data_IF_132146040837
#
_entry.id   IF_132146040837
#
_cell.length_a   1.000
_cell.length_b   1.000
_cell.length_c   1.000
_cell.angle_alpha   90.00
_cell.angle_beta   90.00
_cell.angle_gamma   90.00
#
_symmetry.space_group_name_H-M   'P 1'
#
loop_
_entity.id
_entity.type
_entity.pdbx_description
1 polymer ?
#
# COMPACT_ATOMS: atom_id res chain seq x y z
N UNK A 1 -9.99 -6.38 -18.75
CA UNK A 1 -9.29 -6.90 -17.82
C UNK A 1 -9.37 -6.24 -16.15
N UNK A 2 -8.94 -7.26 -15.52
CA UNK A 2 -9.13 -6.75 -14.19
C UNK A 2 -7.85 -6.17 -13.69
N UNK A 3 -7.90 -5.58 -13.06
CA UNK A 3 -6.55 -4.56 -12.18
C UNK A 3 -6.16 -5.20 -11.00
N UNK A 4 -5.28 -5.02 -10.52
CA UNK A 4 -4.74 -5.19 -9.19
C UNK A 4 -3.61 -3.92 -9.14
N UNK A 5 -4.71 -3.29 -8.00
CA UNK A 5 -4.29 -1.99 -7.32
C UNK A 5 -3.59 -1.96 -6.00
N UNK A 6 -1.64 -1.92 -6.05
CA UNK A 6 -1.22 -1.80 -4.72
C UNK A 6 -0.85 -0.07 -4.18
N UNK A 7 -1.26 0.14 -2.92
CA UNK A 7 -0.63 1.26 -2.45
C UNK A 7 0.04 0.71 -1.03
N UNK A 8 1.50 1.73 -1.27
CA UNK A 8 2.72 1.56 0.04
C UNK A 8 2.42 2.44 0.21
N UNK A 9 2.38 2.80 1.73
CA UNK A 9 2.80 4.23 2.63
C UNK A 9 3.25 3.82 3.59
N UNK A 10 4.05 5.06 4.17
CA UNK A 10 5.10 4.89 5.00
C UNK A 10 4.88 5.39 6.69
N UNK A 11 3.11 5.52 6.43
CA UNK A 11 2.78 6.77 7.84
C UNK A 11 1.61 6.02 7.99
N UNK A 12 1.45 5.50 9.10
CA UNK A 12 0.05 4.57 9.47
C UNK A 12 -1.18 5.50 9.44
N UNK A 13 -0.90 7.18 9.79
CA UNK A 13 -2.24 7.42 9.70
C UNK A 13 -2.84 8.08 8.18
N UNK A 14 -1.76 7.66 7.20
CA UNK A 14 -2.13 8.28 6.10
C UNK A 14 -2.18 6.76 5.03
N UNK A 15 -1.99 6.08 5.39
CA UNK A 15 -2.63 4.87 5.30
C UNK A 15 -4.08 4.43 5.94
N UNK A 16 -4.76 4.79 6.66
CA UNK A 16 -6.03 4.66 7.50
C UNK A 16 -6.72 5.56 6.77
N UNK A 17 -6.14 6.50 6.17
CA UNK A 17 -6.87 7.31 5.47
C UNK A 17 -7.09 7.10 4.41
N UNK A 18 -6.02 6.85 3.38
CA UNK A 18 -6.19 5.82 2.15
C UNK A 18 -7.35 4.92 2.49
N UNK A 19 -7.30 4.06 3.49
CA UNK A 19 -8.40 3.10 3.83
C UNK A 19 -9.61 3.42 3.38
N UNK A 20 -9.92 4.76 4.86
CA UNK A 20 -11.43 5.31 4.88
C UNK A 20 -12.06 5.62 3.12
N UNK A 21 -10.96 6.29 2.56
CA UNK A 21 -11.14 7.08 0.81
C UNK A 21 -11.74 5.58 0.18
N UNK A 22 -10.96 4.43 0.40
CA UNK A 22 -11.11 3.60 -0.58
C UNK A 22 -12.61 2.66 -0.04
N UNK A 23 -12.71 2.87 1.20
CA UNK A 23 -14.44 1.94 1.74
C UNK A 23 -15.31 3.12 1.11
N UNK A 24 -14.99 4.25 0.31
CA UNK A 24 -16.30 5.44 0.45
C UNK A 24 -16.46 5.15 -1.06
N UNK A 25 -15.41 4.46 -1.90
CA UNK A 25 -15.29 3.92 -3.28
C UNK A 25 -15.75 2.62 -3.54
N UNK A 26 -16.33 2.00 -2.39
CA UNK A 26 -16.68 1.00 -2.00
C UNK A 26 -15.60 -0.52 -2.46
N UNK A 27 -14.52 -0.24 -2.42
CA UNK A 27 -13.44 -0.87 -2.46
C UNK A 27 -13.71 -1.79 -1.37
N UNK A 28 -13.81 -3.33 -1.64
CA UNK A 28 -13.63 -4.29 -0.54
C UNK A 28 -13.37 -5.59 -1.06
N UNK A 29 -12.74 -6.19 -0.26
CA UNK A 29 -11.69 -7.52 -0.23
C UNK A 29 -10.31 -6.45 -0.58
N UNK A 30 -9.95 -5.72 0.44
CA UNK A 30 -8.72 -5.37 0.44
C UNK A 30 -7.86 -6.42 1.22
N UNK A 31 -6.34 -6.96 0.95
CA UNK A 31 -5.56 -7.32 1.72
C UNK A 31 -4.37 -6.26 1.91
N UNK A 32 -4.07 -6.51 3.15
CA UNK A 32 -2.81 -5.60 3.72
C UNK A 32 -1.92 -6.60 4.59
N UNK A 33 -0.69 -6.14 4.49
CA UNK A 33 0.67 -6.81 4.53
C UNK A 33 1.36 -5.34 5.49
N UNK A 34 2.56 -5.62 6.20
CA UNK A 34 3.18 -5.13 6.37
C UNK A 34 4.47 -5.60 6.01
N UNK A 35 5.10 -3.97 5.65
CA UNK A 35 6.57 -4.64 5.12
C UNK A 35 7.83 -3.29 5.05
N UNK A 36 8.72 -3.73 4.82
CA UNK A 36 9.79 -2.87 5.30
C UNK A 36 10.55 -2.44 4.43
N UNK A 37 10.76 -0.80 4.36
CA UNK A 37 11.33 -0.22 3.06
C UNK A 37 13.14 -0.47 3.30
N UNK A 38 13.43 -1.21 2.50
CA UNK A 38 14.55 -1.30 1.77
C UNK A 38 15.91 -0.05 2.04
N UNK A 39 15.43 0.48 1.56
CA UNK A 39 16.33 1.87 2.12
C UNK A 39 16.65 2.32 3.80
N UNK A 40 15.55 1.90 3.98
CA UNK A 40 15.69 2.29 6.27
C UNK A 40 16.55 1.52 6.51
N UNK A 41 16.26 -0.19 5.93
CA UNK A 41 17.64 -1.19 6.07
C UNK A 41 19.13 -0.99 5.84
N UNK A 42 18.99 -0.10 4.89
CA UNK A 42 19.90 -0.24 4.29
C UNK A 42 20.97 1.21 4.90
N UNK A 43 20.42 1.74 5.17
CA UNK A 43 20.76 3.33 6.15
C UNK A 43 21.23 2.40 7.48
N UNK A 44 20.28 1.80 8.30
CA UNK A 44 20.49 1.08 9.78
C UNK A 44 21.81 -0.05 9.85
N UNK A 45 22.44 -0.99 8.39
CA UNK A 45 23.30 -1.19 8.24
C UNK A 45 25.10 -0.32 7.97
N UNK A 46 24.43 0.86 7.37
CA UNK A 46 25.88 1.58 6.75
C UNK A 46 26.08 2.15 8.67
N UNK A 47 25.51 2.24 9.73
CA UNK A 47 25.96 2.43 10.50
C UNK A 47 26.38 2.23 11.24
N UNK A 48 26.78 0.48 10.98
CA UNK A 48 26.83 -0.85 11.83
C UNK A 48 27.55 -1.59 10.91
N UNK A 49 28.50 -1.56 10.50
CA UNK A 49 29.30 -2.32 9.68
C UNK A 49 29.46 -3.65 9.93
N UNK A 50 30.13 -3.56 11.28
CA UNK A 50 30.55 -5.08 12.28
C UNK A 50 29.81 -5.80 12.90
N UNK A 51 28.16 -5.26 12.85
CA UNK A 51 27.22 -5.89 13.17
C UNK A 51 26.53 -7.21 12.50
N UNK A 52 25.74 -8.11 12.94
CA UNK A 52 25.55 -9.16 11.67
C UNK A 52 23.95 -8.51 11.57
N UNK A 53 24.12 -8.90 10.28
CA UNK A 53 22.35 -8.84 9.76
C UNK A 53 21.38 -9.17 10.65
N UNK A 54 21.16 -10.18 11.30
CA UNK A 54 19.95 -10.45 11.73
C UNK A 54 19.13 -9.55 12.95
N UNK A 55 20.54 -9.25 14.00
CA UNK A 55 19.92 -8.44 14.97
C UNK A 55 19.79 -7.31 14.38
N UNK A 56 19.85 -6.54 13.42
CA UNK A 56 19.54 -5.28 13.15
C UNK A 56 17.71 -5.38 12.57
N UNK A 57 17.94 -6.81 11.33
CA UNK A 57 16.32 -6.93 10.70
C UNK A 57 15.42 -7.25 11.86
N UNK A 58 15.93 -7.78 12.82
CA UNK A 58 14.95 -8.33 14.52
C UNK A 58 14.13 -6.73 14.39
N UNK A 59 15.29 -6.30 15.10
CA UNK A 59 15.16 -4.72 15.40
C UNK A 59 14.02 -4.19 15.05
N UNK A 60 14.59 -3.74 13.47
CA UNK A 60 13.44 -2.95 12.62
C UNK A 60 12.28 -4.03 12.25
N UNK A 61 12.10 -4.98 12.40
CA UNK A 61 10.74 -5.97 12.43
C UNK A 61 9.91 -5.63 13.64
N UNK A 62 10.47 -4.98 14.96
CA UNK A 62 10.04 -4.80 16.03
C UNK A 62 9.62 -3.37 16.03
N UNK A 63 10.18 -2.63 15.46
CA UNK A 63 10.02 -1.05 15.24
C UNK A 63 9.33 -0.76 14.22
N UNK A 64 7.88 -0.13 14.75
CA UNK A 64 7.15 0.90 14.06
C UNK A 64 7.43 1.54 12.75
N UNK A 65 8.47 2.32 13.43
CA UNK A 65 8.94 3.69 12.76
C UNK A 65 9.52 2.89 11.08
N UNK A 66 9.93 1.90 11.29
CA UNK A 66 10.82 1.36 9.67
C UNK A 66 9.42 0.74 8.72
N UNK A 67 8.02 0.30 9.42
CA UNK A 67 7.57 -0.32 8.73
C UNK A 67 6.75 0.61 7.61
N UNK A 68 6.46 -0.22 6.33
CA UNK A 68 5.17 0.07 5.95
C UNK A 68 3.99 -0.44 5.49
N UNK A 69 3.20 0.41 5.19
CA UNK A 69 1.58 -0.35 4.98
C UNK A 69 1.64 -0.80 4.25
N UNK A 70 1.13 -1.92 3.24
CA UNK A 70 0.89 -2.16 2.05
C UNK A 70 -0.88 -2.75 1.50
N UNK A 71 -1.13 -2.59 0.88
CA UNK A 71 -2.63 -2.35 0.88
C UNK A 71 -3.03 -3.41 -0.93
N UNK A 72 -3.65 -4.16 -0.95
CA UNK A 72 -3.81 -4.18 -2.54
C UNK A 72 -4.97 -5.09 -2.39
N UNK A 73 -5.87 -5.14 -4.06
CA UNK A 73 -6.80 -5.26 -4.51
C UNK A 73 -7.15 -5.50 -5.70
N UNK A 74 -8.10 -6.54 -6.05
CA UNK A 74 -8.17 -6.54 -7.57
C UNK A 74 -9.82 -5.94 -7.71
N UNK A 75 -9.51 -5.23 -8.81
CA UNK A 75 -11.17 -4.94 -9.20
C UNK A 75 -11.30 -4.91 -10.68
N UNK A 76 -12.74 -4.82 -11.10
CA UNK A 76 -13.31 -5.29 -12.22
C UNK A 76 -12.95 -4.57 -13.03
N UNK A 77 -12.97 -4.66 -14.66
CA UNK A 77 -12.83 -3.56 -15.33
C UNK A 77 -13.90 -2.57 -15.78
N UNK A 78 -14.79 -2.92 -15.15
CA UNK A 78 -15.93 -1.32 -14.84
C UNK A 78 -15.48 -0.92 -13.35
N UNK A 79 -14.77 -1.00 -12.70
CA UNK A 79 -14.93 -0.14 -12.21
C UNK A 79 -13.90 1.15 -12.42
N UNK A 80 -13.91 2.30 -11.54
CA UNK A 80 -13.76 3.58 -11.65
C UNK A 80 -12.34 3.17 -10.98
N UNK A 81 -11.26 3.51 -12.09
CA UNK A 81 -10.17 3.14 -11.58
C UNK A 81 -9.44 4.81 -11.33
N UNK A 82 -9.51 5.70 -12.12
CA UNK A 82 -9.42 6.83 -12.11
C UNK A 82 -10.02 7.58 -11.09
N UNK A 83 -10.96 7.20 -10.48
CA UNK A 83 -12.05 7.90 -9.15
C UNK A 83 -10.97 7.74 -7.79
N UNK A 84 -10.82 6.47 -7.69
CA UNK A 84 -9.92 5.45 -7.16
C UNK A 84 -8.89 6.51 -6.60
N UNK A 85 -7.86 6.80 -7.86
CA UNK A 85 -6.63 7.20 -7.89
C UNK A 85 -7.07 8.63 -7.34
N UNK A 86 -7.56 9.02 -7.43
CA UNK A 86 -7.93 10.56 -7.41
C UNK A 86 -8.18 10.86 -5.88
N UNK A 87 -9.15 9.54 -5.07
CA UNK A 87 -9.24 9.65 -3.97
C UNK A 87 -8.07 9.47 -3.07
N UNK A 88 -7.61 8.58 -3.41
CA UNK A 88 -6.12 8.44 -2.59
C UNK A 88 -5.41 9.37 -2.49
N UNK A 89 -5.03 10.25 -3.63
CA UNK A 89 -3.87 11.13 -3.53
C UNK A 89 -4.79 12.54 -2.72
N UNK A 90 -6.33 12.46 -2.75
CA UNK A 90 -6.54 13.63 -1.59
C UNK A 90 -6.42 12.97 -0.20
N UNK A 91 -6.67 11.92 -0.22
CA UNK A 91 -6.67 11.26 1.57
C UNK A 91 -4.63 11.31 1.98
N UNK A 92 -3.99 11.02 0.52
CA UNK A 92 -2.32 11.49 1.30
C UNK A 92 -2.36 13.39 1.03
N UNK A 93 -3.28 13.91 0.67
CA UNK A 93 -2.71 15.29 1.58
C UNK A 93 -2.12 16.03 0.04
N UNK A 94 -2.39 15.38 -1.14
CA UNK A 94 -2.30 15.72 -2.25
C UNK A 94 -1.52 14.78 -3.64
N UNK A 95 0.05 15.22 -3.86
CA UNK A 95 0.65 14.61 -5.25
C UNK A 95 1.11 13.29 -4.40
N UNK A 96 0.71 12.43 -5.20
CA UNK A 96 1.60 11.20 -4.84
C UNK A 96 3.32 10.65 -5.24
N UNK A 97 3.26 11.89 -6.56
CA UNK A 97 4.91 11.98 -6.67
C UNK A 97 5.99 12.69 -5.74
N UNK A 98 5.01 13.17 -4.88
CA UNK A 98 5.76 14.02 -3.83
C UNK A 98 6.56 13.40 -3.17
N UNK A 99 8.09 13.99 -2.45
CA UNK A 99 8.58 12.78 -2.00
C UNK A 99 7.63 12.17 -0.31
N UNK A 100 7.96 11.22 0.00
CA UNK A 100 7.45 10.33 1.16
C UNK A 100 5.57 10.44 0.95
N UNK A 101 5.13 10.60 0.44
CA UNK A 101 3.56 10.23 -0.36
C UNK A 101 3.72 9.38 0.13
N UNK A 102 4.11 8.22 -0.34
CA UNK A 102 3.72 6.75 -0.70
C UNK A 102 4.18 6.14 -2.23
N UNK A 103 3.41 5.24 -2.24
CA UNK A 103 3.27 4.70 -4.02
C UNK A 103 2.14 4.20 -4.27
N UNK A 104 1.55 4.33 -5.53
CA UNK A 104 0.18 3.53 -5.50
C UNK A 104 0.92 3.11 -7.11
N UNK A 105 0.27 1.88 -7.11
CA UNK A 105 0.56 1.37 -9.02
C UNK A 105 -0.66 0.13 -9.09
N UNK A 106 -0.75 0.30 -10.51
CA UNK A 106 -1.81 -0.70 -11.12
C UNK A 106 -0.91 -1.32 -11.72
N UNK A 107 -1.35 -2.95 -11.63
CA UNK A 107 -0.74 -4.18 -12.74
C UNK A 107 -2.16 -4.50 -13.50
N UNK A 108 -2.24 -4.67 -14.37
CA UNK A 108 -3.87 -5.54 -15.61
C UNK A 108 -3.68 -6.83 -14.87
N UNK A 109 -4.00 -7.62 -14.49
CA UNK A 109 -4.79 -8.79 -14.20
C UNK A 109 -5.13 -9.51 -15.58
N UNK A 110 -4.18 -10.69 -15.88
CA UNK A 110 -4.96 -11.22 -17.06
C UNK A 110 -5.77 -12.08 -16.58
N UNK A 111 -5.85 -12.73 -15.90
CA UNK A 111 -7.14 -13.43 -15.13
C UNK A 111 -7.35 -13.73 -13.37
N UNK A 112 -9.02 -13.49 -13.38
CA UNK A 112 -9.18 -13.59 -11.77
C UNK A 112 -10.32 -14.13 -11.47
N UNK A 113 -9.96 -15.37 -10.20
CA UNK A 113 -11.03 -15.82 -10.08
C UNK A 113 -11.29 -15.62 -8.65
N UNK A 114 -12.97 -15.62 -8.32
CA UNK A 114 -13.22 -15.65 -6.83
C UNK A 114 -13.49 -13.70 -6.72
N UNK A 115 -13.17 -13.02 -7.93
CA UNK A 115 -13.74 -11.81 -7.75
C UNK A 115 -15.14 -11.11 -7.40
N UNK A 116 -15.64 -10.85 -6.32
CA UNK A 116 -16.86 -9.86 -6.45
C UNK A 116 -17.48 -8.68 -7.17
N UNK A 117 -18.38 -8.31 -7.73
CA UNK A 117 -18.55 -7.01 -8.27
C UNK A 117 -19.02 -6.48 -7.12
N UNK A 118 -17.59 -4.96 -6.97
CA UNK A 118 -18.59 -4.27 -5.80
C UNK A 118 -19.86 -3.76 -5.57
N UNK A 119 -20.20 -3.36 -6.38
CA UNK A 119 -22.09 -3.07 -6.34
C UNK A 119 -23.08 -4.14 -6.55
N UNK A 120 -22.64 -5.54 -6.25
CA UNK A 120 -23.23 -6.24 -5.83
C UNK A 120 -23.28 -6.65 -4.46
N UNK A 121 -22.43 -6.11 -3.52
CA UNK A 121 -22.57 -6.39 -1.86
C UNK A 121 -23.93 -6.02 -1.54
N UNK A 122 -24.58 -7.26 -0.56
CA UNK A 122 -25.62 -7.37 0.22
C UNK A 122 -24.91 -7.24 1.66
#
# INVERSE_FOLDING_TARGET
>A
MPNLIVVVMPDLQRFQDVLDAWEKKSVTGVTILESLGLHKVQQLRAGRDDLPLFPSLRHLLESEEYHHRTAFVVVDDDFDLDGLIEATEQAVGGDLDAPNSGLLFVVPVARALGLRPHWKRG
#
